data_IF_359678138606
#
_entry.id   IF_359678138606
#
_cell.length_a   1.000
_cell.length_b   1.000
_cell.length_c   1.000
_cell.angle_alpha   90.00
_cell.angle_beta   90.00
_cell.angle_gamma   90.00
#
_symmetry.space_group_name_H-M   'P 1'
#
loop_
_entity.id
_entity.type
_entity.pdbx_description
1 polymer ?
#
# COMPACT_ATOMS: atom_id res chain seq x y z
N UNK A 1 30.24 -20.30 -1.18
CA UNK A 1 29.63 -20.18 0.20
C UNK A 1 30.06 -18.68 0.84
N UNK A 2 29.30 -18.38 1.81
CA UNK A 2 29.43 -17.41 2.99
C UNK A 2 29.73 -18.29 3.97
N UNK A 3 31.80 -17.66 3.86
CA UNK A 3 31.98 -18.47 5.53
C UNK A 3 31.86 -17.73 6.96
N UNK A 4 30.47 -16.71 6.79
CA UNK A 4 30.72 -16.31 7.88
C UNK A 4 29.08 -16.14 8.05
N UNK A 5 28.82 -16.29 9.57
CA UNK A 5 27.61 -16.98 10.13
C UNK A 5 26.80 -15.40 9.71
N UNK A 6 25.47 -15.46 9.08
CA UNK A 6 24.70 -14.66 8.43
C UNK A 6 23.13 -14.91 9.82
N UNK A 7 22.90 -13.71 10.04
CA UNK A 7 22.00 -13.41 11.29
C UNK A 7 20.84 -12.60 10.71
N UNK A 8 19.97 -12.13 11.37
CA UNK A 8 19.03 -11.16 11.16
C UNK A 8 19.36 -9.97 11.26
N UNK A 9 20.13 -9.45 11.65
CA UNK A 9 21.41 -8.10 11.49
C UNK A 9 22.37 -8.17 10.55
N UNK A 10 22.73 -8.79 9.41
CA UNK A 10 23.50 -8.55 8.40
C UNK A 10 22.96 -8.41 7.61
N UNK A 11 23.23 -7.24 7.27
CA UNK A 11 22.47 -6.11 5.76
C UNK A 11 22.79 -7.33 4.59
N UNK A 12 21.84 -7.57 3.45
CA UNK A 12 21.82 -8.16 2.35
C UNK A 12 21.59 -7.60 0.88
N UNK A 13 22.43 -6.18 1.47
CA UNK A 13 22.03 -4.78 -0.02
C UNK A 13 23.25 -5.29 -1.12
N UNK A 14 24.24 -5.66 -0.58
CA UNK A 14 25.21 -6.06 -1.99
C UNK A 14 25.52 -7.29 -2.18
N UNK A 15 24.35 -8.73 -2.08
CA UNK A 15 24.57 -9.61 -2.07
C UNK A 15 23.73 -9.57 -3.81
N UNK A 16 24.91 -10.62 -4.55
CA UNK A 16 24.15 -11.30 -5.58
C UNK A 16 22.96 -12.13 -5.50
N UNK A 17 21.56 -12.34 -6.26
CA UNK A 17 20.34 -13.18 -5.87
C UNK A 17 20.78 -14.64 -5.48
N UNK A 18 21.46 -14.92 -6.47
CA UNK A 18 22.22 -16.10 -5.23
C UNK A 18 22.48 -16.54 -3.89
N UNK A 19 23.74 -15.34 -3.81
CA UNK A 19 24.16 -15.21 -2.00
C UNK A 19 23.18 -14.55 -1.21
N UNK A 20 21.93 -13.67 -2.07
CA UNK A 20 21.20 -13.32 -1.16
C UNK A 20 20.23 -14.60 -0.52
N UNK A 21 19.63 -15.30 -1.46
CA UNK A 21 18.74 -16.90 -1.53
C UNK A 21 19.30 -17.93 -0.24
N UNK A 22 21.11 -17.85 -0.65
CA UNK A 22 21.59 -18.44 0.30
C UNK A 22 21.37 -18.24 1.33
N UNK A 23 22.01 -16.69 2.18
CA UNK A 23 21.60 -15.97 2.86
C UNK A 23 20.23 -15.83 4.03
N UNK A 24 19.47 -15.93 3.05
CA UNK A 24 18.05 -15.92 3.75
C UNK A 24 17.49 -17.60 4.41
N UNK A 25 17.89 -18.28 3.12
CA UNK A 25 17.75 -19.75 3.64
C UNK A 25 18.58 -19.75 4.78
N UNK A 26 19.58 -19.91 5.29
CA UNK A 26 20.67 -19.99 6.13
C UNK A 26 19.79 -19.25 7.60
N UNK A 27 19.63 -18.33 7.61
CA UNK A 27 18.50 -17.31 8.45
C UNK A 27 17.49 -18.36 9.17
N UNK A 28 15.80 -18.38 7.80
CA UNK A 28 14.99 -19.43 7.77
C UNK A 28 15.47 -20.74 8.96
N UNK A 29 16.49 -21.18 8.23
CA UNK A 29 16.92 -22.56 8.92
C UNK A 29 17.50 -22.46 9.97
N UNK A 30 18.40 -21.29 10.81
CA UNK A 30 18.35 -21.26 11.94
C UNK A 30 17.57 -21.22 12.79
N UNK A 31 16.32 -20.16 12.68
CA UNK A 31 15.20 -19.87 13.31
C UNK A 31 13.68 -20.61 12.99
N UNK A 32 13.91 -21.56 12.11
CA UNK A 32 12.18 -22.20 12.16
C UNK A 32 12.80 -23.30 10.88
N UNK A 33 12.18 -23.05 9.67
CA UNK A 33 12.43 -23.45 8.48
C UNK A 33 12.52 -22.94 6.71
N UNK A 34 12.78 -23.51 6.24
CA UNK A 34 12.91 -23.16 4.81
C UNK A 34 12.78 -23.85 3.84
N UNK A 35 11.47 -23.54 2.99
CA UNK A 35 11.03 -24.90 2.20
C UNK A 35 11.14 -24.17 0.56
N UNK A 36 11.07 -25.16 -0.56
CA UNK A 36 11.02 -24.67 -1.83
C UNK A 36 9.63 -25.17 -2.19
N UNK A 37 8.93 -24.16 -2.51
CA UNK A 37 7.46 -24.43 -3.26
C UNK A 37 7.59 -24.31 -4.80
N UNK A 38 8.05 -25.47 -5.19
CA UNK A 38 8.19 -25.18 -6.96
C UNK A 38 9.38 -24.42 -7.38
N UNK A 39 9.42 -23.93 -8.71
CA UNK A 39 10.55 -23.28 -9.04
C UNK A 39 10.28 -21.51 -8.77
N UNK A 40 9.40 -21.02 -8.30
CA UNK A 40 8.98 -19.11 -8.02
C UNK A 40 8.67 -19.01 -6.81
N UNK A 41 8.61 -20.23 -5.75
CA UNK A 41 7.76 -19.62 -4.55
C UNK A 41 8.71 -20.11 -3.37
N UNK A 42 8.84 -19.90 -2.31
CA UNK A 42 9.80 -20.74 -1.46
C UNK A 42 8.89 -19.82 0.26
N UNK A 43 8.72 -20.47 0.83
CA UNK A 43 8.24 -20.05 2.43
C UNK A 43 9.37 -20.55 3.36
N UNK A 44 9.96 -19.49 4.25
CA UNK A 44 10.62 -19.20 5.17
C UNK A 44 10.12 -18.71 6.19
N UNK A 45 10.22 -19.47 7.07
CA UNK A 45 9.63 -19.24 8.44
C UNK A 45 10.40 -18.73 10.27
N UNK A 46 10.38 -18.36 11.01
CA UNK A 46 11.05 -18.10 12.00
C UNK A 46 10.29 -18.08 12.98
N UNK A 47 10.72 -18.41 14.02
CA UNK A 47 9.80 -19.24 15.34
C UNK A 47 10.56 -18.08 16.41
N UNK A 48 9.72 -17.10 16.95
CA UNK A 48 9.95 -16.28 17.88
C UNK A 48 8.46 -15.97 19.30
N UNK A 49 7.49 -16.01 19.24
CA UNK A 49 6.27 -15.33 19.93
C UNK A 49 5.28 -16.07 19.16
N UNK A 50 4.07 -16.12 19.95
CA UNK A 50 2.79 -16.41 19.75
C UNK A 50 1.90 -15.62 19.28
N UNK A 51 2.66 -14.44 18.81
CA UNK A 51 2.12 -13.45 17.35
C UNK A 51 2.96 -14.28 16.40
N UNK A 52 2.41 -14.36 15.44
CA UNK A 52 2.82 -14.93 13.86
C UNK A 52 2.00 -13.94 12.97
N UNK A 53 3.15 -13.21 12.12
CA UNK A 53 2.83 -12.25 10.77
C UNK A 53 2.96 -13.38 9.61
N UNK A 54 2.45 -13.21 9.05
CA UNK A 54 2.38 -14.11 7.28
C UNK A 54 2.22 -13.18 6.41
N UNK A 55 3.33 -13.03 5.79
CA UNK A 55 3.25 -12.07 4.65
C UNK A 55 4.02 -13.01 2.94
N UNK A 56 3.11 -11.95 1.99
CA UNK A 56 3.27 -12.45 0.75
C UNK A 56 4.48 -11.29 -0.31
N UNK A 57 5.39 -11.64 -0.32
CA UNK A 57 6.16 -10.57 -0.98
C UNK A 57 6.98 -11.06 -2.01
N UNK A 58 7.79 -10.37 -2.83
CA UNK A 58 8.03 -10.76 -4.11
C UNK A 58 9.75 -10.78 -3.63
N UNK A 59 10.79 -11.66 -4.26
CA UNK A 59 12.12 -11.62 -4.06
C UNK A 59 12.47 -10.07 -4.58
N UNK A 60 12.73 -9.42 -5.42
CA UNK A 60 12.54 -8.30 -5.79
C UNK A 60 12.29 -6.98 -5.55
N UNK A 61 11.18 -7.01 -4.83
CA UNK A 61 10.51 -6.28 -3.43
C UNK A 61 11.11 -6.00 -2.66
N UNK A 62 11.09 -7.17 -1.94
CA UNK A 62 12.07 -7.66 -0.81
C UNK A 62 13.81 -6.86 -1.06
N UNK A 63 14.59 -6.96 -2.17
CA UNK A 63 15.94 -6.41 -2.40
C UNK A 63 15.56 -5.30 -2.50
N UNK A 64 14.59 -4.75 -3.28
CA UNK A 64 14.41 -3.09 -3.30
C UNK A 64 14.01 -2.38 -2.73
N UNK A 65 12.84 -2.74 -1.88
CA UNK A 65 12.33 -2.11 -0.91
C UNK A 65 12.90 -2.28 1.08
N UNK A 66 13.53 -3.45 1.22
CA UNK A 66 14.05 -3.33 2.68
C UNK A 66 15.47 -2.89 2.43
N UNK A 67 15.73 -1.48 3.57
CA UNK A 67 17.15 -1.15 3.76
C UNK A 67 18.38 -2.22 3.84
N UNK A 68 17.53 -3.30 4.13
CA UNK A 68 18.72 -4.59 4.38
C UNK A 68 18.75 -5.58 3.44
N UNK A 69 18.16 -4.86 2.60
CA UNK A 69 17.69 -6.17 1.78
C UNK A 69 16.62 -7.44 2.05
N UNK A 70 15.84 -7.49 3.17
CA UNK A 70 15.05 -8.04 4.12
C UNK A 70 13.62 -8.66 3.55
N UNK A 71 13.67 -9.79 3.97
CA UNK A 71 12.09 -9.54 3.60
C UNK A 71 11.24 -8.85 4.92
N UNK A 72 10.30 -8.04 4.21
CA UNK A 72 9.50 -6.95 5.14
C UNK A 72 9.28 -7.51 6.45
N UNK A 73 8.77 -8.04 6.91
CA UNK A 73 8.27 -8.61 7.81
C UNK A 73 9.19 -9.53 8.44
N UNK A 74 10.38 -9.64 8.13
CA UNK A 74 11.63 -8.95 9.55
C UNK A 74 11.57 -7.84 9.97
N UNK A 75 11.34 -6.92 9.63
CA UNK A 75 11.07 -5.74 10.44
C UNK A 75 9.98 -6.33 11.97
N UNK A 76 9.45 -6.42 11.88
CA UNK A 76 8.81 -7.14 13.15
C UNK A 76 9.35 -8.34 13.74
N UNK A 77 9.93 -9.11 13.26
CA UNK A 77 10.61 -10.23 13.99
C UNK A 77 11.16 -9.36 15.21
N UNK A 78 12.34 -8.35 14.30
CA UNK A 78 13.40 -7.62 15.12
C UNK A 78 12.60 -6.63 16.19
N UNK A 79 12.03 -5.95 15.72
CA UNK A 79 11.37 -4.52 16.25
C UNK A 79 10.26 -5.00 17.58
N UNK A 80 9.41 -6.11 17.51
CA UNK A 80 8.41 -6.79 17.99
C UNK A 80 8.63 -8.40 18.32
N UNK A 81 9.66 -8.34 17.37
CA UNK A 81 9.86 -10.17 18.52
C UNK A 81 8.90 -11.12 17.51
N UNK A 82 8.13 -11.23 17.12
CA UNK A 82 6.85 -11.47 15.82
C UNK A 82 7.25 -13.22 15.35
N UNK A 83 6.62 -14.18 15.71
CA UNK A 83 6.86 -14.79 14.45
C UNK A 83 6.45 -14.51 13.01
N UNK A 84 7.41 -15.48 12.34
CA UNK A 84 6.75 -14.66 10.79
C UNK A 84 7.20 -16.09 9.38
N UNK A 85 5.72 -16.02 8.76
CA UNK A 85 5.87 -17.11 8.08
C UNK A 85 6.29 -16.13 6.75
N UNK A 86 7.06 -16.04 5.97
CA UNK A 86 7.42 -15.29 4.59
C UNK A 86 7.07 -16.07 3.68
N UNK A 87 5.89 -15.62 2.74
CA UNK A 87 5.98 -16.42 1.43
C UNK A 87 6.35 -15.31 0.33
N UNK A 88 7.64 -15.97 -0.32
CA UNK A 88 8.45 -15.20 -1.49
C UNK A 88 8.03 -16.14 -2.76
N UNK A 89 7.77 -14.81 -3.74
CA UNK A 89 7.76 -15.07 -4.88
C UNK A 89 8.78 -14.54 -5.80
N UNK A 90 9.10 -15.61 -7.03
CA UNK A 90 9.98 -14.80 -8.52
C UNK A 90 8.91 -14.08 -9.33
N UNK A 91 8.91 -12.92 -9.16
CA UNK A 91 7.94 -12.36 -9.53
C UNK A 91 6.61 -12.05 -9.49
N UNK A 92 5.61 -11.57 -10.25
CA UNK A 92 4.28 -11.60 -9.75
C UNK A 92 3.74 -12.59 -10.31
N UNK A 93 3.37 -13.28 -9.28
CA UNK A 93 2.45 -14.79 -9.25
C UNK A 93 0.91 -15.13 -8.92
N UNK A 94 0.89 -13.87 -7.86
CA UNK A 94 -0.56 -13.94 -7.45
C UNK A 94 -0.42 -15.18 -6.21
N UNK A 95 0.26 -15.82 -6.23
CA UNK A 95 1.30 -17.22 -5.59
C UNK A 95 0.11 -18.35 -6.14
N UNK A 96 -0.45 -18.48 -7.11
CA UNK A 96 -1.36 -19.37 -8.02
C UNK A 96 -0.93 -20.29 -8.43
N UNK A 97 0.49 -21.19 -7.99
CA UNK A 97 0.81 -22.13 -8.11
C UNK A 97 0.40 -23.67 -7.07
N UNK A 98 0.49 -24.39 -7.38
CA UNK A 98 0.52 -26.10 -6.66
C UNK A 98 0.80 -26.33 -5.82
N UNK A 99 2.34 -26.32 -5.52
CA UNK A 99 3.42 -26.52 -4.02
C UNK A 99 2.58 -25.33 -3.35
N UNK A 100 2.44 -24.09 -3.53
CA UNK A 100 1.87 -23.14 -2.93
C UNK A 100 0.73 -23.38 -1.93
N UNK A 101 -0.24 -24.33 -2.74
CA UNK A 101 -1.77 -24.89 -2.33
C UNK A 101 -1.29 -25.89 -1.43
N UNK A 102 -0.46 -26.63 -1.69
CA UNK A 102 -0.23 -28.14 -1.03
C UNK A 102 0.41 -27.71 0.28
N UNK A 103 1.06 -26.38 0.11
CA UNK A 103 1.65 -26.17 1.37
C UNK A 103 0.76 -25.73 2.33
N UNK A 104 -0.48 -24.72 2.08
CA UNK A 104 -1.35 -24.28 2.67
C UNK A 104 -2.07 -24.92 3.72
N UNK A 105 -2.47 -26.27 2.27
CA UNK A 105 -3.33 -27.06 3.05
C UNK A 105 -2.78 -28.53 4.19
N UNK A 106 -1.38 -28.59 3.70
CA UNK A 106 -0.40 -29.10 4.94
C UNK A 106 -0.72 -28.22 6.44
N UNK A 107 0.10 -27.07 6.00
CA UNK A 107 -0.30 -26.26 7.18
C UNK A 107 -1.78 -26.49 7.80
N UNK A 108 -2.98 -26.47 7.74
CA UNK A 108 -4.10 -26.64 8.06
C UNK A 108 -4.53 -27.82 8.60
N UNK A 109 -3.82 -28.89 8.08
CA UNK A 109 -4.08 -30.32 8.27
C UNK A 109 -3.04 -30.25 9.71
N UNK A 110 -1.70 -30.46 9.80
CA UNK A 110 -1.00 -30.39 10.63
C UNK A 110 -1.59 -29.25 11.91
N UNK A 111 -2.64 -28.54 12.21
CA UNK A 111 -2.65 -27.19 12.63
C UNK A 111 -1.75 -26.39 13.20
N UNK A 112 -1.11 -25.87 11.85
CA UNK A 112 0.21 -25.25 11.88
C UNK A 112 -0.23 -23.76 13.08
N UNK A 113 -1.35 -23.62 12.51
CA UNK A 113 -1.81 -21.94 13.37
C UNK A 113 -2.61 -22.00 14.70
N UNK A 114 -2.52 -23.32 15.05
CA UNK A 114 -3.18 -22.88 16.65
C UNK A 114 -2.27 -23.14 17.28
N UNK A 115 -0.90 -23.06 16.98
CA UNK A 115 -0.11 -22.72 17.83
C UNK A 115 0.23 -20.87 18.28
N UNK A 116 -0.89 -20.08 17.61
CA UNK A 116 -0.24 -19.06 17.54
C UNK A 116 -1.34 -18.07 18.29
N UNK A 117 -1.50 -17.01 19.32
CA UNK A 117 -2.41 -16.18 19.97
C UNK A 117 -2.66 -15.43 18.49
N UNK A 118 -2.35 -14.57 18.41
CA UNK A 118 -2.67 -13.97 17.03
C UNK A 118 -1.68 -14.06 15.59
N UNK A 119 -2.60 -13.98 14.37
CA UNK A 119 -2.45 -14.11 13.41
C UNK A 119 -2.48 -13.19 12.27
N UNK A 120 -1.63 -12.11 11.54
CA UNK A 120 -1.60 -11.32 10.79
C UNK A 120 -1.28 -11.65 9.30
N UNK A 121 -2.20 -11.52 8.42
CA UNK A 121 -1.94 -11.70 7.05
C UNK A 121 -1.69 -10.15 6.83
N UNK A 122 -0.41 -10.25 5.81
CA UNK A 122 0.30 -9.31 4.93
C UNK A 122 0.49 -9.44 3.65
N UNK A 123 0.51 -8.47 2.73
CA UNK A 123 1.01 -7.81 1.55
C UNK A 123 0.42 -6.90 0.63
N UNK A 124 1.25 -6.57 -0.83
CA UNK A 124 0.41 -5.58 -1.32
C UNK A 124 0.84 -5.94 -3.00
N UNK A 125 -0.35 -5.76 -3.47
CA UNK A 125 -0.64 -6.25 -5.10
C UNK A 125 -0.76 -7.39 -4.68
N UNK A 126 -0.02 -8.04 -5.52
CA UNK A 126 -0.41 -9.69 -6.13
C UNK A 126 0.08 -10.32 -4.66
N UNK A 127 0.89 -9.77 -3.65
CA UNK A 127 1.03 -10.07 -2.43
C UNK A 127 -0.48 -9.95 -1.62
N UNK A 128 -1.16 -8.67 -1.75
CA UNK A 128 -2.02 -8.10 -0.91
C UNK A 128 -3.39 -8.91 -1.02
N UNK A 129 -3.50 -9.60 -2.60
CA UNK A 129 -4.24 -10.97 -2.87
C UNK A 129 -4.21 -11.96 -2.77
N UNK A 130 -2.65 -12.39 -2.16
CA UNK A 130 -2.47 -14.06 -1.73
C UNK A 130 -3.01 -13.51 0.11
N UNK A 131 -2.27 -12.72 0.24
CA UNK A 131 -3.18 -12.12 2.46
C UNK A 131 -4.19 -12.52 2.16
N UNK A 132 -5.27 -11.95 1.39
CA UNK A 132 -6.57 -12.20 1.75
C UNK A 132 -6.85 -13.63 1.28
N UNK A 133 -6.25 -14.06 -0.19
CA UNK A 133 -7.05 -15.30 -0.42
C UNK A 133 -6.27 -16.43 0.28
N UNK A 134 -5.33 -16.46 1.17
CA UNK A 134 -4.98 -17.48 1.67
C UNK A 134 -5.15 -17.51 3.83
N UNK A 135 -5.45 -16.14 3.85
CA UNK A 135 -6.10 -16.19 5.03
C UNK A 135 -6.95 -16.96 5.69
N UNK A 136 -8.21 -17.95 4.71
CA UNK A 136 -9.02 -19.09 4.93
C UNK A 136 -8.38 -19.91 5.85
N UNK A 137 -7.03 -20.23 5.89
CA UNK A 137 -6.27 -21.34 6.10
C UNK A 137 -5.99 -20.74 8.16
N UNK A 138 -6.08 -19.67 8.50
CA UNK A 138 -6.14 -19.79 9.82
C UNK A 138 -7.63 -18.45 10.33
N UNK A 139 -8.19 -19.47 10.65
CA UNK A 139 -10.07 -18.71 11.18
C UNK A 139 -9.61 -17.90 12.21
N UNK A 140 -10.02 -16.68 12.30
CA UNK A 140 -10.08 -15.28 13.14
C UNK A 140 -8.84 -15.12 12.97
N UNK A 141 -7.69 -14.80 11.64
CA UNK A 141 -6.55 -14.30 11.58
C UNK A 141 -7.24 -12.50 11.37
N UNK A 142 -6.33 -12.02 10.91
CA UNK A 142 -6.23 -10.17 10.72
C UNK A 142 -5.56 -10.21 9.64
N UNK A 143 -5.91 -9.28 8.82
CA UNK A 143 -5.56 -9.31 7.01
C UNK A 143 -5.14 -7.74 6.80
N UNK A 144 -4.03 -7.38 6.95
CA UNK A 144 -3.66 -6.07 6.19
C UNK A 144 -3.36 -6.08 4.49
N UNK A 145 -4.03 -5.94 3.35
CA UNK A 145 -3.79 -5.89 2.18
C UNK A 145 -4.00 -4.41 1.72
N UNK A 146 -2.30 -4.31 0.77
CA UNK A 146 -2.29 -3.03 -0.12
C UNK A 146 -3.07 -2.95 -1.40
N UNK A 147 -3.56 -2.14 -1.59
CA UNK A 147 -3.88 -2.16 -2.94
C UNK A 147 -4.47 -3.44 -3.85
N UNK A 148 -5.17 -4.45 -3.08
CA UNK A 148 -5.01 -5.74 -3.29
C UNK A 148 -6.13 -6.02 -4.70
N UNK A 149 -5.20 -7.16 -5.62
CA UNK A 149 -6.55 -7.42 -6.54
C UNK A 149 -7.87 -8.14 -6.32
N UNK A 150 -8.79 -8.15 -6.29
CA UNK A 150 -9.68 -8.81 -5.73
C UNK A 150 -9.70 -10.52 -6.27
N UNK A 151 -9.27 -10.37 -7.66
CA UNK A 151 -9.41 -11.79 -8.36
C UNK A 151 -8.95 -11.04 -9.86
N UNK A 152 -8.57 -12.11 -10.77
CA UNK A 152 -8.28 -11.50 -12.41
C UNK A 152 -8.49 -12.34 -12.97
N UNK A 153 -9.75 -12.83 -12.68
CA UNK A 153 -10.64 -13.91 -13.58
C UNK A 153 -11.12 -12.50 -14.62
N UNK A 154 -11.17 -12.97 -15.98
CA UNK A 154 -11.38 -11.61 -17.03
C UNK A 154 -12.75 -11.82 -16.71
N UNK A 155 -13.74 -12.66 -15.93
CA UNK A 155 -14.90 -12.69 -16.72
C UNK A 155 -15.41 -12.10 -14.92
N UNK A 156 -14.77 -10.99 -14.34
CA UNK A 156 -15.51 -10.29 -13.45
C UNK A 156 -14.26 -9.07 -13.26
N UNK A 157 -13.27 -8.94 -13.93
CA UNK A 157 -12.74 -7.86 -14.15
C UNK A 157 -12.60 -7.52 -15.59
N UNK A 158 -12.98 -7.69 -16.61
CA UNK A 158 -13.03 -7.14 -17.66
C UNK A 158 -12.44 -5.99 -18.05
N UNK A 159 -12.77 -4.60 -17.32
CA UNK A 159 -11.67 -3.66 -17.01
C UNK A 159 -10.53 -3.19 -16.40
N UNK A 160 -10.04 -4.88 -16.20
CA UNK A 160 -8.52 -4.29 -15.60
C UNK A 160 -7.38 -5.07 -16.77
N UNK A 161 -7.07 -3.88 -17.60
CA UNK A 161 -5.87 -4.31 -18.19
C UNK A 161 -4.60 -4.59 -18.24
N UNK A 162 -4.62 -4.65 -16.78
CA UNK A 162 -2.88 -4.33 -16.32
C UNK A 162 -1.62 -5.76 -16.49
N UNK A 163 -2.66 -6.58 -16.02
CA UNK A 163 -2.13 -8.24 -16.01
C UNK A 163 -2.73 -9.10 -17.23
N UNK A 164 -2.30 -8.99 -18.82
CA UNK A 164 -3.04 -9.49 -19.56
C UNK A 164 -2.55 -10.71 -19.26
N UNK A 165 -1.56 -11.06 -18.79
CA UNK A 165 -0.20 -11.94 -19.09
C UNK A 165 -0.70 -13.32 -18.04
N UNK A 166 -1.75 -12.74 -16.93
CA UNK A 166 -2.60 -13.50 -16.14
C UNK A 166 -3.52 -13.96 -16.52
N UNK A 167 -4.30 -13.37 -17.83
CA UNK A 167 -5.52 -14.09 -18.11
C UNK A 167 -5.56 -15.57 -18.36
N UNK A 168 -4.72 -16.59 -18.21
CA UNK A 168 -4.71 -18.42 -18.86
C UNK A 168 -4.39 -18.66 -16.96
N UNK A 169 -4.19 -18.25 -16.04
CA UNK A 169 -4.36 -18.39 -14.33
C UNK A 169 -5.31 -18.61 -14.47
N UNK A 170 -5.79 -19.61 -13.35
CA UNK A 170 -6.92 -19.87 -12.61
C UNK A 170 -7.00 -19.00 -11.45
N UNK A 171 -8.32 -18.14 -11.33
CA UNK A 171 -8.68 -17.38 -10.36
C UNK A 171 -10.30 -17.87 -10.09
N UNK A 172 -10.41 -19.19 -10.50
CA UNK A 172 -11.82 -19.45 -9.19
C UNK A 172 -11.69 -20.88 -8.78
N UNK A 173 -10.34 -21.22 -8.88
CA UNK A 173 -10.65 -22.62 -7.88
C UNK A 173 -10.50 -21.84 -6.51
N UNK A 174 -9.89 -23.34 -5.66
CA UNK A 174 -9.57 -22.77 -4.43
C UNK A 174 -8.78 -21.32 -4.39
N UNK A 175 -8.72 -20.84 -3.05
CA UNK A 175 -8.15 -19.50 -2.50
C UNK A 175 -8.05 -18.90 -4.06
N UNK A 176 -9.03 -18.79 -5.11
CA UNK A 176 -9.36 -17.40 -6.21
C UNK A 176 -9.94 -16.61 -5.90
N UNK A 177 -10.77 -16.39 -5.53
CA UNK A 177 -11.39 -15.00 -5.19
C UNK A 177 -11.61 -14.55 -4.02
N UNK A 178 -10.27 -13.47 -3.65
CA UNK A 178 -9.88 -13.22 -2.67
C UNK A 178 -10.80 -12.44 -1.52
N UNK A 179 -11.82 -11.97 -2.26
CA UNK A 179 -13.09 -11.36 -0.83
C UNK A 179 -13.70 -12.62 -0.26
N UNK A 180 -13.35 -13.46 -1.09
CA UNK A 180 -14.65 -14.54 -0.38
C UNK A 180 -13.71 -15.31 0.42
N UNK A 181 -12.38 -15.33 0.70
CA UNK A 181 -11.52 -15.92 1.34
C UNK A 181 -11.65 -15.55 2.81
N UNK A 182 -12.14 -13.90 2.94
CA UNK A 182 -12.01 -13.11 3.71
C UNK A 182 -13.26 -13.72 5.25
N UNK A 183 -13.98 -14.87 5.04
CA UNK A 183 -15.24 -14.89 5.57
C UNK A 183 -15.00 -15.39 6.94
N UNK A 184 -13.98 -15.97 7.23
CA UNK A 184 -13.52 -16.78 8.40
C UNK A 184 -12.23 -16.08 9.74
N UNK A 185 -12.14 -15.08 8.36
CA UNK A 185 -10.68 -13.45 9.04
C UNK A 185 -11.65 -12.90 10.26
N UNK A 186 -11.41 -12.56 11.33
CA UNK A 186 -11.39 -11.66 12.24
C UNK A 186 -11.93 -9.83 11.59
N UNK A 187 -10.70 -9.78 11.35
CA UNK A 187 -10.80 -8.68 10.25
C UNK A 187 -10.08 -8.10 9.14
N UNK A 188 -10.57 -7.65 8.26
CA UNK A 188 -9.79 -7.11 7.04
C UNK A 188 -9.47 -6.45 6.63
N UNK A 189 -8.44 -5.22 6.27
CA UNK A 189 -8.04 -4.10 6.02
C UNK A 189 -7.89 -3.51 4.85
N UNK A 190 -8.31 -3.22 3.78
CA UNK A 190 -7.74 -2.98 2.35
C UNK A 190 -7.59 -1.10 2.21
N UNK A 191 -5.92 -1.60 1.98
CA UNK A 191 -5.70 -0.06 1.70
C UNK A 191 -5.19 0.36 0.35
N UNK A 192 -6.28 1.12 -0.04
CA UNK A 192 -6.09 1.39 -1.61
C UNK A 192 -6.07 3.63 -1.62
N UNK A 193 -5.46 3.79 -2.42
CA UNK A 193 -5.51 5.05 -3.42
C UNK A 193 -7.21 5.12 -4.27
N UNK A 194 -7.96 6.16 -3.60
CA UNK A 194 -9.66 6.10 -4.48
C UNK A 194 -9.33 6.84 -5.74
N UNK A 195 -7.87 7.84 -5.80
CA UNK A 195 -7.45 8.27 -7.20
C UNK A 195 -6.83 7.69 -8.22
N UNK A 196 -7.16 6.07 -7.63
CA UNK A 196 -6.48 5.44 -8.85
C UNK A 196 -7.54 4.35 -9.04
N UNK A 197 -8.13 4.90 -10.36
CA UNK A 197 -9.40 4.18 -10.36
C UNK A 197 -9.61 2.43 -10.45
N UNK A 198 -8.51 1.61 -10.92
CA UNK A 198 -8.74 0.07 -10.58
C UNK A 198 -8.15 0.19 -9.66
N UNK A 199 -7.21 0.29 -8.63
CA UNK A 199 -7.12 0.31 -7.35
C UNK A 199 -8.65 0.12 -6.61
N UNK A 200 -9.27 1.55 -6.84
CA UNK A 200 -10.38 1.55 -6.60
C UNK A 200 -11.81 0.90 -6.77
N UNK A 201 -11.88 0.01 -7.98
CA UNK A 201 -12.52 -0.83 -8.49
C UNK A 201 -12.22 -1.90 -7.73
N UNK A 202 -10.60 -2.64 -7.86
CA UNK A 202 -10.59 -3.72 -6.94
C UNK A 202 -10.76 -3.88 -5.44
N UNK A 203 -10.61 -2.51 -4.98
CA UNK A 203 -10.87 -2.71 -3.39
C UNK A 203 -12.80 -2.15 -3.37
N UNK A 204 -13.18 -2.05 -4.48
CA UNK A 204 -14.94 -2.15 -4.15
C UNK A 204 -15.29 -3.36 -3.68
N UNK A 205 -14.70 -4.30 -4.70
CA UNK A 205 -15.01 -5.72 -4.38
C UNK A 205 -15.29 -6.68 -3.36
N UNK A 206 -14.08 -5.87 -2.52
CA UNK A 206 -14.30 -6.13 -1.11
C UNK A 206 -15.43 -6.25 0.29
N UNK A 207 -16.52 -6.53 -0.20
CA UNK A 207 -17.80 -5.69 0.70
C UNK A 207 -18.36 -6.99 1.93
N UNK A 208 -17.64 -7.35 2.17
CA UNK A 208 -17.78 -8.53 3.51
C UNK A 208 -17.77 -7.78 4.84
N UNK A 209 -18.91 -7.86 5.79
CA UNK A 209 -18.72 -7.42 7.17
C UNK A 209 -17.51 -6.98 8.07
N UNK A 210 -17.06 -8.01 8.15
CA UNK A 210 -15.08 -7.96 8.92
C UNK A 210 -14.97 -7.05 8.03
N UNK A 211 -14.43 -6.80 6.59
CA UNK A 211 -13.91 -6.00 5.82
C UNK A 211 -13.97 -4.32 6.02
N UNK A 212 -12.92 -3.56 6.45
CA UNK A 212 -12.67 -2.11 6.19
C UNK A 212 -11.61 -1.69 5.47
N UNK A 213 -12.27 -0.37 4.67
CA UNK A 213 -11.72 0.01 3.62
C UNK A 213 -10.64 1.06 4.05
N UNK A 214 -9.74 1.53 3.72
CA UNK A 214 -8.64 2.30 5.02
C UNK A 214 -8.19 3.28 3.14
N UNK A 215 -8.79 4.01 3.34
CA UNK A 215 -8.51 5.26 1.70
C UNK A 215 -7.53 6.11 2.41
N UNK A 216 -6.45 6.19 1.21
CA UNK A 216 -5.08 7.13 1.15
C UNK A 216 -4.88 7.43 -0.31
N UNK A 217 -5.63 8.72 0.07
CA UNK A 217 -6.37 9.45 -1.16
C UNK A 217 -4.66 10.28 -1.64
N UNK A 218 -4.19 10.76 -2.81
CA UNK A 218 -3.45 10.66 -3.83
C UNK A 218 -1.81 10.57 -3.10
N UNK A 219 -1.83 8.83 -3.20
CA UNK A 219 -0.61 8.08 -3.07
C UNK A 219 -0.35 7.53 -4.07
N UNK A 220 -1.17 7.24 -4.91
CA UNK A 220 -0.52 6.81 -6.47
C UNK A 220 -0.24 5.24 -6.46
N UNK A 221 0.32 4.94 -7.09
CA UNK A 221 0.26 3.24 -7.44
C UNK A 221 1.08 2.22 -6.68
N UNK A 222 1.90 2.92 -6.24
CA UNK A 222 3.23 2.49 -5.49
C UNK A 222 2.77 2.92 -3.65
N UNK A 223 1.73 2.66 -3.13
CA UNK A 223 1.45 2.64 -2.08
C UNK A 223 2.05 1.93 -1.00
N UNK A 224 2.46 1.05 -1.39
CA UNK A 224 3.61 0.05 0.01
C UNK A 224 4.59 0.97 -0.17
N UNK A 225 5.41 0.81 -1.24
CA UNK A 225 6.77 1.72 -0.88
C UNK A 225 6.32 3.14 -0.44
N UNK A 226 5.59 4.17 -0.53
CA UNK A 226 5.52 5.21 0.49
C UNK A 226 4.94 4.92 1.57
N UNK A 227 4.33 4.06 1.75
CA UNK A 227 3.92 3.77 3.10
C UNK A 227 5.40 3.34 4.20
N UNK A 228 5.99 2.63 3.46
CA UNK A 228 7.32 2.52 3.90
C UNK A 228 8.51 3.58 4.34
N UNK A 229 8.42 4.41 3.07
CA UNK A 229 8.84 6.06 3.39
C UNK A 229 8.03 7.17 4.54
N UNK A 230 7.20 6.91 4.71
CA UNK A 230 6.33 7.16 6.01
C UNK A 230 6.74 6.93 7.48
N UNK A 231 7.59 5.54 7.45
CA UNK A 231 7.90 4.90 8.62
C UNK A 231 6.77 4.43 9.48
N UNK A 232 5.66 4.13 8.55
CA UNK A 232 4.31 3.69 9.25
C UNK A 232 3.92 2.35 8.80
N UNK A 233 4.62 1.32 8.23
CA UNK A 233 4.60 -0.15 8.07
C UNK A 233 4.42 -0.88 9.48
N UNK A 234 5.57 -0.44 10.84
CA UNK A 234 5.18 -1.45 11.93
C UNK A 234 4.09 -0.94 12.82
N UNK A 235 4.02 0.50 12.75
CA UNK A 235 2.29 1.44 13.28
C UNK A 235 1.15 0.32 12.45
N UNK A 236 1.16 0.07 11.63
CA UNK A 236 0.37 -0.01 10.59
C UNK A 236 -0.15 -1.72 11.06
N UNK A 237 0.97 -2.88 11.00
CA UNK A 237 0.52 -4.30 11.43
C UNK A 237 0.70 -4.48 12.98
N UNK A 238 1.50 -3.53 14.02
CA UNK A 238 0.78 -3.90 15.45
C UNK A 238 -0.31 -3.23 15.57
N UNK A 239 -1.18 -2.11 15.31
CA UNK A 239 -2.58 -1.74 15.19
C UNK A 239 -3.27 -2.41 14.72
N UNK A 240 -2.69 -3.47 14.10
CA UNK A 240 -3.68 -4.46 12.94
C UNK A 240 -3.36 -5.78 14.42
N UNK A 241 -2.75 -6.24 14.66
CA UNK A 241 -2.20 -7.47 15.54
C UNK A 241 -3.73 -7.25 16.70
N UNK A 242 -2.97 -6.15 17.23
CA UNK A 242 -3.45 -5.53 19.11
C UNK A 242 -5.12 -5.42 18.61
N UNK A 243 -5.69 -5.33 17.59
CA UNK A 243 -7.25 -4.94 17.06
C UNK A 243 -7.67 -3.85 17.02
N UNK A 244 -6.91 -2.90 17.30
CA UNK A 244 -6.46 -0.90 17.37
C UNK A 244 -6.59 -0.50 15.97
N UNK A 245 -6.57 -1.59 14.74
CA UNK A 245 -6.60 -0.71 13.47
C UNK A 245 -7.93 -0.34 12.93
N UNK A 246 -8.27 1.18 13.13
CA UNK A 246 -9.76 1.33 12.34
C UNK A 246 -9.52 2.21 11.87
N UNK A 247 -10.84 3.03 11.15
CA UNK A 247 -10.51 4.20 9.95
C UNK A 247 -10.19 5.41 10.60
N UNK A 248 -10.26 5.38 12.33
CA UNK A 248 -9.78 6.31 12.96
C UNK A 248 -8.22 6.76 13.26
N UNK A 249 -7.30 5.28 13.73
CA UNK A 249 -6.10 4.95 14.00
C UNK A 249 -5.36 5.22 12.76
N UNK A 250 -5.92 4.44 11.53
CA UNK A 250 -4.99 4.17 10.26
C UNK A 250 -5.21 5.97 9.94
N UNK A 251 -6.05 6.89 10.13
CA UNK A 251 -6.03 8.45 9.68
C UNK A 251 -5.62 8.87 10.20
N UNK A 252 -5.15 8.51 11.77
CA UNK A 252 -3.88 9.15 12.87
C UNK A 252 -2.38 8.94 12.03
N UNK A 253 -1.87 7.79 11.96
CA UNK A 253 -0.90 7.33 11.23
C UNK A 253 -0.12 7.97 10.01
N UNK A 254 -1.83 7.79 8.91
CA UNK A 254 -1.29 8.04 7.77
C UNK A 254 -1.02 9.60 7.43
N UNK A 255 -1.25 10.51 8.45
CA UNK A 255 -1.04 11.92 8.69
C UNK A 255 0.38 12.57 8.38
N UNK A 256 1.33 11.24 8.44
CA UNK A 256 2.77 11.00 8.23
C UNK A 256 3.18 11.82 6.94
N UNK A 257 2.31 11.79 6.00
CA UNK A 257 2.43 12.22 4.41
C UNK A 257 2.47 13.64 4.77
N UNK A 258 2.17 14.90 5.57
CA UNK A 258 2.16 15.40 5.64
C UNK A 258 3.70 16.30 5.72
N UNK A 259 4.36 15.84 6.33
CA UNK A 259 5.75 15.64 6.75
C UNK A 259 6.27 15.32 5.24
N UNK A 260 5.56 14.41 4.02
CA UNK A 260 6.68 13.79 3.18
C UNK A 260 6.43 14.31 1.99
N UNK A 261 8.31 15.17 1.83
CA UNK A 261 7.82 16.11 0.40
C UNK A 261 7.79 15.66 -0.65
N UNK A 262 7.58 14.36 -1.33
CA UNK A 262 7.31 13.74 -2.11
C UNK A 262 5.41 13.54 -2.51
N UNK A 263 5.21 13.35 -1.26
CA UNK A 263 3.54 13.44 -1.27
C UNK A 263 2.99 14.93 -1.36
N UNK A 264 3.64 15.80 -0.75
CA UNK A 264 3.20 17.06 -1.09
C UNK A 264 3.61 17.80 -2.26
N UNK A 265 4.58 17.23 -3.04
CA UNK A 265 4.60 17.81 -4.42
C UNK A 265 4.18 17.48 -5.32
N UNK A 266 3.24 15.58 -4.92
CA UNK A 266 2.43 15.35 -5.86
C UNK A 266 0.77 15.99 -5.82
N UNK A 267 0.92 16.52 -4.44
CA UNK A 267 -0.26 16.90 -4.37
C UNK A 267 -0.50 18.57 -4.99
N UNK A 268 -0.02 19.26 -5.10
CA UNK A 268 0.71 20.54 -5.26
C UNK A 268 0.47 20.14 -7.44
N UNK A 269 0.96 19.31 -7.58
CA UNK A 269 0.53 19.19 -8.94
C UNK A 269 -0.65 18.59 -9.67
N UNK A 270 -1.21 17.92 -8.34
CA UNK A 270 -2.53 17.50 -8.98
C UNK A 270 -3.71 18.61 -8.83
N UNK A 271 -3.46 19.55 -7.39
CA UNK A 271 -3.94 20.44 -7.40
C UNK A 271 -3.81 21.59 -8.44
N UNK A 272 -3.02 22.54 -8.71
CA UNK A 272 -2.40 23.01 -10.13
C UNK A 272 -3.12 22.61 -11.27
N UNK A 273 -3.02 20.81 -11.96
CA UNK A 273 -3.73 20.49 -13.07
C UNK A 273 -5.52 20.06 -12.47
N UNK A 274 -6.05 20.38 -11.53
CA UNK A 274 -7.07 20.76 -11.30
C UNK A 274 -7.89 22.16 -11.23
N UNK A 275 -6.70 22.96 -11.05
CA UNK A 275 -7.24 24.54 -11.01
C UNK A 275 -7.84 24.82 -9.48
N UNK A 276 -7.34 24.22 -8.60
CA UNK A 276 -8.01 24.62 -7.41
C UNK A 276 -7.57 25.57 -7.17
N UNK A 277 -7.11 26.89 -7.29
CA UNK A 277 -6.83 27.96 -6.62
C UNK A 277 -6.51 27.93 -5.33
N UNK A 278 -7.87 28.28 -4.63
CA UNK A 278 -7.79 27.95 -3.21
C UNK A 278 -7.10 27.37 -2.11
N UNK A 279 -7.31 25.95 -2.55
CA UNK A 279 -6.71 24.93 -2.11
C UNK A 279 -4.84 24.56 -2.14
N UNK A 280 -4.66 24.80 -3.36
CA UNK A 280 -3.66 25.69 -3.85
C UNK A 280 -2.80 26.22 -2.97
N UNK A 281 -3.58 27.48 -2.56
CA UNK A 281 -2.83 28.95 -1.80
C UNK A 281 -2.85 28.36 -0.09
N UNK A 282 -3.85 27.75 0.05
CA UNK A 282 -4.20 26.66 1.71
C UNK A 282 -2.73 25.83 1.89
N UNK A 283 -2.67 24.77 0.57
CA UNK A 283 -1.29 24.22 0.79
C UNK A 283 0.27 24.51 1.14
N UNK A 284 -0.10 25.52 -0.19
CA UNK A 284 1.36 26.47 -0.10
C UNK A 284 1.75 27.11 1.15
N UNK A 285 0.47 27.48 1.92
CA UNK A 285 0.85 28.31 3.13
C UNK A 285 1.27 27.33 4.18
N UNK A 286 0.71 26.19 4.48
CA UNK A 286 0.66 24.98 5.45
C UNK A 286 2.25 24.62 5.02
N UNK A 287 2.67 24.54 3.78
CA UNK A 287 4.17 23.80 3.43
C UNK A 287 5.02 24.96 3.82
N UNK A 288 4.51 26.24 3.77
CA UNK A 288 6.01 27.18 3.54
C UNK A 288 5.82 27.60 5.40
N UNK A 289 4.94 27.38 5.96
CA UNK A 289 4.57 27.31 7.79
C UNK A 289 5.29 26.55 8.56
N UNK A 290 5.63 25.18 7.87
CA UNK A 290 6.00 23.97 8.56
C UNK A 290 7.16 23.62 8.13
N UNK A 291 7.78 23.92 6.58
CA UNK A 291 9.58 23.53 6.54
C UNK A 291 9.63 24.23 5.27
N UNK A 292 11.15 24.34 5.17
CA UNK A 292 11.75 25.07 3.98
C UNK A 292 11.41 24.29 2.61
N UNK A 293 10.42 25.46 2.02
CA UNK A 293 10.29 24.28 0.25
C UNK A 293 9.91 25.62 -0.72
N UNK A 294 11.16 26.26 -1.60
CA UNK A 294 11.30 27.28 -2.03
C UNK A 294 10.22 26.95 -3.41
N UNK A 295 9.54 25.88 -4.03
CA UNK A 295 8.84 25.56 -4.99
C UNK A 295 7.93 26.11 -4.57
N UNK A 296 7.10 26.08 -3.41
CA UNK A 296 5.82 26.29 -2.76
C UNK A 296 5.73 27.64 -2.52
N UNK A 297 7.04 28.37 -2.11
CA UNK A 297 7.09 29.75 -1.44
C UNK A 297 6.84 30.59 -2.96
N UNK A 298 7.67 30.00 -4.02
CA UNK A 298 7.57 30.64 -5.09
C UNK A 298 6.42 30.52 -6.15
N UNK A 299 5.59 29.19 -5.88
CA UNK A 299 4.18 29.34 -6.12
C UNK A 299 2.90 29.97 -5.51
N UNK A 300 3.08 30.17 -4.33
CA UNK A 300 2.52 30.83 -3.21
C UNK A 300 2.77 32.34 -3.97
N UNK A 301 3.56 33.11 -4.08
CA UNK A 301 3.60 34.70 -4.57
C UNK A 301 2.90 34.41 -5.88
N UNK A 302 3.21 33.66 -6.86
CA UNK A 302 2.40 33.77 -8.49
C UNK A 302 1.05 33.47 -8.46
N UNK A 303 0.56 32.23 -7.23
CA UNK A 303 -0.87 32.28 -7.30
C UNK A 303 -1.45 33.63 -6.64
N UNK A 304 -0.61 34.27 -5.50
CA UNK A 304 -1.28 35.80 -4.69
C UNK A 304 -1.76 36.98 -5.63
N UNK A 305 -0.20 36.93 -6.91
CA UNK A 305 -0.05 38.13 -7.80
C UNK A 305 -1.73 37.73 -8.96
N UNK A 306 -1.28 36.47 -9.18
CA UNK A 306 -2.60 35.93 -10.24
C UNK A 306 -4.32 36.41 -9.79
N UNK A 307 -4.51 36.08 -8.42
CA UNK A 307 -5.44 36.62 -7.74
C UNK A 307 -5.92 37.86 -7.71
N UNK A 308 -4.74 38.84 -7.01
CA UNK A 308 -4.78 40.13 -6.72
C UNK A 308 -5.04 40.74 -8.38
N UNK A 309 -4.45 40.39 -9.38
CA UNK A 309 -4.74 40.48 -11.16
C UNK A 309 -6.19 40.52 -11.27
N UNK A 310 -6.73 39.34 -11.31
CA UNK A 310 -8.13 39.05 -11.28
C UNK A 310 -9.42 39.79 -10.55
N UNK A 311 -8.83 40.13 -9.94
CA UNK A 311 -10.15 41.17 -8.37
C UNK A 311 -10.13 42.51 -9.00
N UNK A 312 -8.33 42.91 -9.39
CA UNK A 312 -8.39 44.35 -10.14
C UNK A 312 -9.43 44.66 -11.18
N UNK A 313 -9.54 43.71 -12.08
CA UNK A 313 -9.97 43.46 -13.91
C UNK A 313 -11.39 43.43 -12.97
N UNK A 314 -12.40 42.68 -12.29
CA UNK A 314 -13.71 42.17 -12.15
C UNK A 314 -13.22 43.16 -11.48
N UNK A 315 -13.14 44.51 -10.86
CA UNK A 315 -13.74 45.08 -10.01
C UNK A 315 -13.13 46.63 -11.25
N UNK A 316 -12.61 46.93 -12.23
CA UNK A 316 -12.47 48.01 -13.13
C UNK A 316 -13.53 47.69 -14.37
N UNK A 317 -14.14 46.69 -14.45
CA UNK A 317 -15.03 46.08 -15.18
C UNK A 317 -16.69 46.37 -14.54
N UNK A 318 -16.76 46.60 -13.47
CA UNK A 318 -17.55 46.71 -12.89
C UNK A 318 -18.32 48.43 -12.62
N UNK A 319 -16.74 49.50 -12.61
CA UNK A 319 -17.07 50.87 -12.84
C UNK A 319 -17.20 51.06 -14.36
N UNK A 320 -16.90 50.40 -15.11
CA UNK A 320 -17.14 50.78 -16.19
C UNK A 320 -18.53 50.49 -16.76
N UNK A 321 -19.60 49.49 -16.37
CA UNK A 321 -20.87 49.20 -16.53
C UNK A 321 -21.65 50.06 -15.65
N UNK A 322 -21.65 50.94 -14.95
CA UNK A 322 -22.18 51.75 -13.91
C UNK A 322 -21.79 53.06 -14.13
N UNK A 323 -21.42 53.44 -15.39
CA UNK A 323 -21.32 54.95 -15.89
C UNK A 323 -22.23 55.25 -16.93
N UNK A 324 -23.52 55.50 -16.26
CA UNK A 324 -24.82 56.43 -16.88
C UNK A 324 -23.85 56.63 -18.64
N UNK A 325 -25.07 56.28 -19.52
CA UNK A 325 -24.72 57.16 -21.05
C UNK A 325 -25.45 58.37 -20.89
N UNK A 326 -24.18 59.29 -20.55
CA UNK A 326 -24.66 60.84 -21.03
C UNK A 326 -24.95 61.31 -22.19
N UNK A 327 -25.97 60.60 -23.36
CA UNK A 327 -25.87 61.14 -24.38
C UNK A 327 -27.63 60.60 -25.13
N UNK A 328 -28.22 61.24 -24.44
CA UNK A 328 -29.53 61.51 -25.46
C UNK A 328 -30.09 63.15 -24.55
N UNK A 329 -29.99 63.96 -25.26
CA UNK A 329 -30.89 64.83 -26.13
C UNK A 329 -29.81 66.46 -26.30
N UNK A 330 -29.73 66.54 -27.42
CA UNK A 330 -29.62 67.49 -28.49
C UNK A 330 -29.94 66.94 -29.62
N UNK A 331 -31.32 67.35 -29.93
CA UNK A 331 -31.48 67.07 -31.32
C UNK A 331 -33.32 68.20 -31.30
N UNK A 332 -32.55 69.73 -31.66
CA UNK A 332 -33.59 70.46 -32.44
C UNK A 332 -34.90 70.44 -32.45
N UNK A 333 -35.72 71.59 -32.53
CA UNK A 333 -37.28 71.96 -32.88
C UNK A 333 -38.23 72.46 -32.36
#
# INVERSE_FOLDING_TARGET
>A
MIDTAVTLDTSFEDYSKSEWMDAVKQVAQNGGFYEALGSRHHAMFLEKSSTLLVSFETINGMRALSSMAHPLGWEMVRSEGWSHLCLASEGDTWFRDAPVYAFFDRLIDDGFFDGFDRVVFYGAGPGGYAAAAFSVAAPGAKVVAIQPQATLDPSVTEWDDRFVEMRRTDFTSRFGYAPDMLDAAEAAFVIYDPTVPLDAMHASLFTRPNVTKLRMRRMGTALQSKLLELDQFENLLTLAADGELTIASFARIARARRDHRPYLKGLLAALEREQRDPLTLTLCNFVTGHMSAPRFVRRKKQLEAELALRVAQENGTAEEQDTPSQDAAKTTG
#
